data_IF_947288738421
#
_entry.id   IF_947288738421
#
_cell.length_a   1.000
_cell.length_b   1.000
_cell.length_c   1.000
_cell.angle_alpha   90.00
_cell.angle_beta   90.00
_cell.angle_gamma   90.00
#
_symmetry.space_group_name_H-M   'P 1'
#
loop_
_entity.id
_entity.type
_entity.pdbx_description
1 polymer ?
#
# COMPACT_ATOMS: atom_id res chain seq x y z
N UNK A 1 33.28 89.92 58.30
CA UNK A 1 35.00 89.24 57.68
C UNK A 1 34.38 87.36 57.60
N UNK A 2 33.55 87.21 58.37
CA UNK A 2 33.21 85.66 57.94
C UNK A 2 32.42 85.15 56.87
N UNK A 3 31.43 86.23 56.03
CA UNK A 3 30.84 85.68 55.15
C UNK A 3 31.28 85.44 53.99
N UNK A 4 32.51 86.55 53.74
CA UNK A 4 33.28 86.37 52.61
C UNK A 4 34.08 85.72 51.99
N UNK A 5 34.77 85.12 53.71
CA UNK A 5 35.60 84.11 53.55
C UNK A 5 34.54 82.31 53.13
N UNK A 6 33.44 82.39 53.61
CA UNK A 6 32.64 81.62 53.39
C UNK A 6 32.32 81.13 51.66
N UNK A 7 32.32 82.53 51.34
CA UNK A 7 31.44 82.63 49.69
C UNK A 7 33.03 82.04 48.75
N UNK A 8 33.97 82.35 49.37
CA UNK A 8 35.46 82.35 49.06
C UNK A 8 35.54 80.69 48.95
N UNK A 9 35.45 80.03 50.01
CA UNK A 9 35.44 78.84 49.78
C UNK A 9 34.22 78.07 48.83
N UNK A 10 33.20 78.58 48.90
CA UNK A 10 31.87 77.99 48.08
C UNK A 10 32.09 78.13 47.12
N UNK A 11 33.07 79.14 45.94
CA UNK A 11 33.28 78.79 44.70
C UNK A 11 34.55 78.29 44.16
N UNK A 12 35.45 77.85 45.62
CA UNK A 12 36.75 77.23 44.94
C UNK A 12 36.23 75.50 45.34
N UNK A 13 34.95 74.88 45.41
CA UNK A 13 34.38 73.74 46.21
C UNK A 13 33.43 73.68 44.39
N UNK A 14 32.76 74.69 43.75
CA UNK A 14 32.42 74.53 42.57
C UNK A 14 33.11 74.59 41.52
N UNK A 15 34.66 75.21 41.70
CA UNK A 15 35.53 74.73 40.31
C UNK A 15 36.02 73.21 40.59
N UNK A 16 36.16 72.93 41.68
CA UNK A 16 36.37 71.51 41.71
C UNK A 16 35.66 70.57 41.23
N UNK A 17 34.37 70.58 41.42
CA UNK A 17 33.40 69.72 40.47
C UNK A 17 33.54 69.90 39.10
N UNK A 18 33.86 70.94 38.48
CA UNK A 18 33.43 71.13 37.30
C UNK A 18 34.69 70.01 35.70
N UNK A 19 35.20 69.69 36.71
CA UNK A 19 36.92 68.62 35.60
C UNK A 19 36.22 67.75 35.56
N UNK A 20 35.38 67.03 34.92
CA UNK A 20 34.17 66.56 34.36
C UNK A 20 33.37 66.94 33.14
N UNK A 21 33.54 68.06 32.60
CA UNK A 21 32.70 68.47 31.64
C UNK A 21 33.45 68.35 30.28
N UNK A 22 34.37 67.31 29.82
CA UNK A 22 34.45 66.30 29.01
C UNK A 22 34.48 65.18 28.64
N UNK A 23 33.37 64.88 27.94
CA UNK A 23 32.85 63.18 27.74
C UNK A 23 31.44 63.09 27.83
N UNK A 24 31.12 63.80 27.17
CA UNK A 24 29.51 63.34 26.53
C UNK A 24 29.25 63.15 25.07
N UNK A 25 30.12 63.17 24.17
CA UNK A 25 30.21 62.93 23.05
C UNK A 25 31.77 61.86 22.38
N UNK A 26 32.08 61.26 23.76
CA UNK A 26 33.01 60.27 22.84
C UNK A 26 32.67 58.95 22.94
N UNK A 27 31.80 58.68 23.60
CA UNK A 27 30.80 56.89 23.53
C UNK A 27 30.13 56.44 22.35
N UNK A 28 29.88 57.35 21.67
CA UNK A 28 29.51 57.26 20.25
C UNK A 28 30.38 56.75 19.37
N UNK A 29 31.68 57.98 18.99
CA UNK A 29 32.65 58.00 18.22
C UNK A 29 33.46 56.41 18.22
N UNK A 30 33.25 56.28 19.91
CA UNK A 30 34.47 54.92 20.21
C UNK A 30 33.60 53.73 20.08
N UNK A 31 31.83 53.61 20.12
CA UNK A 31 31.43 52.52 19.67
C UNK A 31 31.21 52.23 18.56
N UNK A 32 31.42 53.15 17.32
CA UNK A 32 31.21 52.93 16.04
C UNK A 32 32.82 52.58 15.57
N UNK A 33 33.78 53.06 16.16
CA UNK A 33 34.67 52.61 15.94
C UNK A 33 35.27 51.37 16.85
N UNK A 34 34.77 50.69 17.59
CA UNK A 34 35.40 49.77 18.43
C UNK A 34 34.16 48.50 17.56
N UNK A 35 33.20 48.59 17.60
CA UNK A 35 32.10 47.85 16.46
C UNK A 35 32.49 47.89 15.04
N UNK A 36 33.94 48.46 14.58
CA UNK A 36 34.22 48.43 13.29
C UNK A 36 35.43 47.84 13.76
N UNK A 37 36.46 48.17 15.13
CA UNK A 37 37.21 47.12 14.94
C UNK A 37 37.06 45.49 15.42
N UNK A 38 35.45 45.14 15.77
CA UNK A 38 35.29 43.94 15.97
C UNK A 38 34.77 43.10 14.97
N UNK A 39 33.99 44.14 13.82
CA UNK A 39 33.68 43.42 12.35
C UNK A 39 34.98 43.08 11.76
N UNK A 40 35.48 43.97 11.71
CA UNK A 40 36.97 43.82 10.94
C UNK A 40 37.68 42.40 11.28
N UNK A 41 38.29 42.17 12.98
CA UNK A 41 38.41 40.98 13.81
C UNK A 41 37.67 39.99 13.35
N UNK A 42 36.53 39.77 13.08
CA UNK A 42 35.83 38.66 12.81
C UNK A 42 36.18 38.21 11.32
N UNK A 43 36.43 39.37 10.62
CA UNK A 43 36.57 39.41 9.19
C UNK A 43 38.23 39.23 8.59
N UNK A 44 39.20 38.62 9.56
CA UNK A 44 40.50 39.03 9.66
C UNK A 44 40.71 36.91 9.52
N UNK A 45 41.55 36.77 8.85
CA UNK A 45 41.95 35.33 8.70
C UNK A 45 42.40 34.13 10.06
N UNK A 46 42.44 35.25 11.11
CA UNK A 46 42.64 34.99 12.12
C UNK A 46 41.33 34.39 13.18
N UNK A 47 40.08 35.53 13.12
CA UNK A 47 38.95 35.54 12.98
C UNK A 47 38.46 34.04 12.11
N UNK A 48 38.36 34.05 10.81
CA UNK A 48 37.74 32.94 9.83
C UNK A 48 38.44 31.61 11.06
N UNK A 49 39.71 31.75 10.83
CA UNK A 49 40.39 30.44 11.26
C UNK A 49 39.80 30.13 12.93
N UNK A 50 39.37 30.77 13.71
CA UNK A 50 38.87 30.69 14.86
C UNK A 50 37.17 30.20 14.94
N UNK A 51 36.75 31.07 14.08
CA UNK A 51 35.28 29.95 13.90
C UNK A 51 35.57 28.84 13.32
N UNK A 52 36.07 28.39 12.03
CA UNK A 52 36.69 27.38 11.77
C UNK A 52 36.81 26.31 12.71
N UNK A 53 37.62 26.22 13.60
CA UNK A 53 37.76 25.56 14.70
C UNK A 53 36.88 25.59 15.29
N UNK A 54 36.09 26.06 15.92
CA UNK A 54 34.47 26.13 16.82
C UNK A 54 33.76 25.44 15.64
N UNK A 55 34.03 25.34 14.39
CA UNK A 55 33.44 24.45 13.60
C UNK A 55 33.59 23.09 13.28
N UNK A 56 34.66 22.88 13.73
CA UNK A 56 34.94 21.28 13.77
C UNK A 56 34.41 20.89 15.58
N UNK A 57 33.72 21.71 16.38
CA UNK A 57 33.22 20.97 17.71
C UNK A 57 32.38 20.39 16.96
N UNK A 58 31.76 19.16 17.74
CA UNK A 58 30.77 19.07 17.45
C UNK A 58 29.75 18.74 17.86
N UNK A 59 29.42 19.82 19.43
CA UNK A 59 28.58 20.23 19.84
C UNK A 59 27.56 21.97 19.16
N UNK A 60 28.75 22.07 18.74
CA UNK A 60 28.23 23.40 17.84
C UNK A 60 27.84 22.99 16.83
N UNK A 61 28.70 22.23 15.88
CA UNK A 61 28.41 21.73 14.65
C UNK A 61 26.74 21.20 14.62
N UNK A 62 25.99 20.71 15.67
CA UNK A 62 24.82 19.77 15.83
C UNK A 62 23.92 20.50 16.27
N UNK A 63 24.12 22.25 17.23
CA UNK A 63 23.08 22.60 17.10
C UNK A 63 23.04 24.00 15.72
N UNK A 64 24.17 23.80 15.11
CA UNK A 64 24.25 25.11 13.95
C UNK A 64 23.09 24.18 12.89
N UNK A 65 23.47 23.10 13.01
CA UNK A 65 22.82 22.09 11.72
C UNK A 65 21.25 22.04 11.63
N UNK A 66 21.32 21.21 13.33
CA UNK A 66 20.01 21.09 13.23
C UNK A 66 18.70 21.86 13.23
N UNK A 67 19.14 22.95 13.95
CA UNK A 67 18.33 24.08 13.93
C UNK A 67 17.68 24.91 12.99
N UNK A 68 18.48 24.62 11.56
CA UNK A 68 18.86 25.44 10.56
C UNK A 68 17.35 25.51 9.45
N UNK A 69 16.18 26.14 9.37
CA UNK A 69 15.21 26.05 8.72
C UNK A 69 15.63 25.84 7.26
N UNK A 70 16.90 26.25 6.58
CA UNK A 70 17.42 26.16 5.90
C UNK A 70 17.54 24.59 5.25
N UNK A 71 18.49 23.84 6.19
CA UNK A 71 18.98 22.74 6.21
C UNK A 71 17.40 21.59 6.13
N UNK A 72 16.54 21.85 6.75
CA UNK A 72 15.14 21.41 6.41
C UNK A 72 14.44 21.87 4.83
N UNK A 73 14.75 22.77 4.28
CA UNK A 73 13.91 23.42 3.22
C UNK A 73 14.84 22.66 2.29
N UNK A 74 16.16 22.89 2.52
CA UNK A 74 16.98 22.39 1.27
C UNK A 74 17.06 20.30 1.31
N UNK A 75 16.87 19.75 2.39
CA UNK A 75 16.11 18.38 2.24
C UNK A 75 15.26 18.21 1.70
N UNK A 76 14.21 19.09 1.83
CA UNK A 76 12.68 19.09 1.33
C UNK A 76 12.65 19.06 0.09
N UNK A 77 13.16 20.20 -0.30
CA UNK A 77 13.63 20.39 -1.94
C UNK A 77 14.48 19.73 -2.98
N UNK A 78 15.75 18.84 -2.00
CA UNK A 78 16.34 17.97 -2.84
C UNK A 78 15.70 16.82 -2.89
N UNK A 79 14.74 16.21 -2.37
CA UNK A 79 14.43 14.93 -2.17
C UNK A 79 13.01 15.06 -3.07
N UNK A 80 12.02 16.15 -2.99
CA UNK A 80 11.21 16.48 -3.85
C UNK A 80 11.55 16.69 -5.36
N UNK A 81 12.41 17.31 -5.59
CA UNK A 81 13.15 17.71 -7.03
C UNK A 81 13.42 16.30 -8.09
N UNK A 82 13.33 16.80 -9.43
CA UNK A 82 13.57 15.76 -10.19
C UNK A 82 14.48 14.71 -10.13
N UNK A 83 15.90 16.11 -9.52
CA UNK A 83 17.00 15.18 -8.92
C UNK A 83 16.75 14.10 -7.94
N UNK A 84 16.41 14.38 -6.49
CA UNK A 84 15.76 13.68 -5.60
C UNK A 84 14.71 12.56 -6.42
N UNK A 85 14.53 12.41 -7.32
CA UNK A 85 13.31 11.25 -7.77
C UNK A 85 14.32 10.41 -8.50
N UNK A 86 15.29 10.79 -9.38
CA UNK A 86 16.40 10.02 -9.86
C UNK A 86 17.20 9.70 -9.44
N UNK A 87 17.45 9.99 -7.68
CA UNK A 87 18.85 9.37 -6.98
C UNK A 87 17.82 8.08 -6.69
N UNK A 88 16.61 8.22 -6.02
CA UNK A 88 15.59 7.38 -5.42
C UNK A 88 15.59 5.74 -6.50
N UNK A 89 15.43 6.46 -8.17
CA UNK A 89 15.18 5.68 -8.69
C UNK A 89 16.42 4.89 -9.14
N UNK A 90 17.61 5.73 -9.14
CA UNK A 90 19.00 5.05 -9.47
C UNK A 90 19.47 3.85 -8.38
N UNK A 91 18.98 4.37 -6.92
CA UNK A 91 19.66 3.59 -5.49
C UNK A 91 18.63 2.33 -5.89
N UNK A 92 17.47 2.42 -5.94
CA UNK A 92 16.03 1.51 -6.05
C UNK A 92 16.98 0.30 -6.67
N UNK A 93 17.71 0.62 -8.35
CA UNK A 93 18.11 -0.23 -8.96
C UNK A 93 19.52 -1.04 -8.50
N UNK A 94 20.07 -0.63 -7.00
CA UNK A 94 21.37 -1.23 -6.31
C UNK A 94 20.71 -2.47 -5.84
N UNK A 95 21.14 -3.98 -5.80
CA UNK A 95 20.19 -5.19 -5.10
C UNK A 95 20.73 -5.19 -3.74
N UNK A 96 21.73 -4.87 -3.05
CA UNK A 96 22.10 -4.26 -2.05
C UNK A 96 21.12 -3.54 -0.90
N UNK A 97 21.13 -3.11 -1.60
CA UNK A 97 20.13 -1.41 -1.20
C UNK A 97 18.10 -1.70 -1.10
N UNK A 98 18.11 -2.43 -2.14
CA UNK A 98 16.58 -2.51 -2.66
C UNK A 98 16.33 -3.72 -1.84
N UNK A 99 17.77 -4.98 -1.47
CA UNK A 99 17.74 -6.18 -0.32
C UNK A 99 17.12 -5.37 1.43
N UNK A 100 18.12 -4.11 1.75
CA UNK A 100 17.92 -4.09 2.96
C UNK A 100 16.58 -3.44 3.04
N UNK A 101 16.06 -2.38 1.95
CA UNK A 101 14.56 -1.21 2.06
C UNK A 101 13.46 -2.46 1.90
N UNK A 102 13.30 -3.59 1.01
CA UNK A 102 12.81 -4.62 1.12
C UNK A 102 12.77 -5.51 2.24
N UNK A 103 13.25 -5.62 3.28
CA UNK A 103 13.76 -6.24 4.50
C UNK A 103 12.94 -5.38 5.59
N UNK A 104 13.58 -4.27 5.47
CA UNK A 104 12.74 -3.58 6.58
C UNK A 104 11.22 -2.70 6.24
N UNK A 105 10.88 -3.20 5.61
CA UNK A 105 9.53 -2.51 4.95
C UNK A 105 8.86 -4.18 5.30
N UNK A 106 9.15 -5.44 5.12
CA UNK A 106 8.40 -6.56 5.28
C UNK A 106 7.30 -7.12 5.90
N UNK A 107 7.60 -6.21 7.12
CA UNK A 107 6.30 -6.73 8.19
C UNK A 107 5.14 -5.41 7.99
N UNK A 108 5.73 -4.24 7.29
CA UNK A 108 4.10 -3.64 7.60
C UNK A 108 3.55 -3.73 6.04
N UNK A 109 4.35 -4.12 4.95
CA UNK A 109 3.92 -4.68 3.73
C UNK A 109 2.95 -5.88 4.11
N UNK A 110 3.85 -6.79 4.82
CA UNK A 110 2.90 -8.08 5.22
C UNK A 110 1.12 -7.54 5.68
N UNK A 111 1.45 -6.57 6.62
CA UNK A 111 0.26 -5.85 7.30
C UNK A 111 -0.78 -5.82 6.07
N UNK A 112 -0.27 -4.65 5.09
CA UNK A 112 -0.83 -4.37 4.16
C UNK A 112 -1.58 -5.46 3.60
N UNK A 113 -0.77 -6.16 2.60
CA UNK A 113 -0.95 -7.36 2.30
C UNK A 113 -2.26 -8.01 2.56
N UNK A 114 -2.29 -8.41 4.08
CA UNK A 114 -3.06 -8.83 4.98
C UNK A 114 -4.38 -8.29 4.87
N UNK A 115 -4.34 -6.83 5.07
CA UNK A 115 -5.47 -6.12 5.11
C UNK A 115 -6.08 -5.94 3.95
N UNK A 116 -5.35 -5.57 2.64
CA UNK A 116 -6.10 -5.78 0.95
C UNK A 116 -7.21 -6.69 1.22
N UNK A 117 -6.37 -7.88 1.66
CA UNK A 117 -7.16 -9.44 0.91
C UNK A 117 -8.71 -9.51 1.88
N UNK A 118 -8.79 -8.85 2.63
CA UNK A 118 -10.42 -8.23 3.25
C UNK A 118 -11.41 -7.11 3.04
N UNK A 119 -9.92 -6.37 1.77
CA UNK A 119 -10.79 -5.44 1.38
C UNK A 119 -11.40 -5.56 -0.11
N UNK A 120 -12.91 -5.47 0.41
CA UNK A 120 -13.91 -5.61 -1.10
C UNK A 120 -13.46 -5.33 -2.50
N UNK A 121 -12.94 -4.41 -2.78
CA UNK A 121 -12.00 -4.45 -3.97
C UNK A 121 -10.57 -4.29 -4.65
N UNK A 122 -10.07 -4.93 -3.32
CA UNK A 122 -8.67 -5.85 -3.76
C UNK A 122 -9.44 -7.31 -3.92
N UNK A 123 -10.45 -7.66 -3.45
CA UNK A 123 -10.91 -9.00 -3.36
C UNK A 123 -11.38 -9.19 -4.80
N UNK A 124 -12.24 -7.64 -5.23
CA UNK A 124 -12.73 -8.32 -7.13
C UNK A 124 -11.32 -8.10 -7.84
N UNK A 125 -10.18 -6.98 -7.88
CA UNK A 125 -8.99 -7.39 -8.23
C UNK A 125 -7.91 -8.85 -8.32
N UNK A 126 -8.58 -9.47 -7.29
CA UNK A 126 -8.50 -11.13 -6.61
C UNK A 126 -8.78 -12.18 -7.82
N UNK A 127 -10.39 -11.50 -7.46
CA UNK A 127 -10.74 -13.04 -8.45
C UNK A 127 -10.95 -12.66 -10.17
N UNK A 128 -10.84 -11.37 -10.24
CA UNK A 128 -10.18 -10.89 -11.83
C UNK A 128 -9.19 -12.05 -12.29
N UNK A 129 -8.08 -12.02 -11.57
CA UNK A 129 -6.91 -12.66 -11.43
C UNK A 129 -7.13 -13.69 -11.54
N UNK A 130 -7.91 -14.58 -10.70
CA UNK A 130 -8.49 -16.01 -10.85
C UNK A 130 -9.10 -16.95 -12.20
N UNK A 131 -9.51 -15.59 -12.72
CA UNK A 131 -10.60 -15.39 -14.42
C UNK A 131 -8.98 -16.02 -15.31
N UNK A 132 -7.70 -16.01 -15.02
CA UNK A 132 -7.18 -15.83 -16.01
C UNK A 132 -7.02 -17.29 -16.40
N UNK A 133 -6.87 -17.33 -18.01
CA UNK A 133 -6.57 -18.64 -18.65
C UNK A 133 -6.11 -19.63 -18.05
N UNK A 134 -4.31 -19.42 -17.37
CA UNK A 134 -4.06 -20.26 -17.31
C UNK A 134 -4.19 -20.72 -16.03
N UNK A 135 -4.73 -20.17 -14.92
CA UNK A 135 -5.53 -20.83 -13.40
C UNK A 135 -6.76 -21.37 -14.22
N UNK A 136 -7.72 -20.66 -14.91
CA UNK A 136 -8.67 -21.69 -15.27
C UNK A 136 -8.65 -23.45 -15.96
N UNK A 137 -7.18 -23.41 -17.01
CA UNK A 137 -6.85 -24.82 -17.46
C UNK A 137 -6.13 -25.47 -16.45
N UNK A 138 -5.75 -24.84 -14.83
CA UNK A 138 -5.22 -25.85 -13.72
C UNK A 138 -6.12 -25.99 -12.78
N UNK A 139 -7.28 -25.12 -13.12
CA UNK A 139 -8.67 -25.74 -12.12
C UNK A 139 -9.24 -27.05 -13.23
N UNK A 140 -9.60 -26.85 -14.63
CA UNK A 140 -10.11 -27.90 -15.24
C UNK A 140 -9.62 -29.03 -14.80
N UNK A 141 -7.69 -29.07 -15.27
CA UNK A 141 -6.98 -30.62 -14.77
C UNK A 141 -7.22 -30.98 -13.52
N UNK A 142 -7.37 -29.89 -12.48
CA UNK A 142 -7.81 -30.83 -11.25
C UNK A 142 -9.28 -31.25 -10.58
N UNK A 143 -10.14 -30.45 -11.86
CA UNK A 143 -11.63 -31.50 -12.19
C UNK A 143 -11.50 -32.66 -12.55
N UNK A 144 -10.53 -32.68 -13.08
CA UNK A 144 -10.43 -33.99 -14.31
C UNK A 144 -9.26 -35.15 -13.17
N UNK A 145 -8.83 -34.96 -11.82
CA UNK A 145 -7.96 -35.35 -11.33
C UNK A 145 -9.23 -36.54 -10.76
N UNK A 146 -8.45 -37.67 -10.41
CA UNK A 146 -9.18 -39.03 -9.90
C UNK A 146 -9.85 -38.76 -8.55
N UNK A 147 -9.20 -38.24 -7.74
CA UNK A 147 -9.57 -37.26 -6.14
C UNK A 147 -10.94 -36.96 -6.56
N UNK A 148 -11.01 -36.23 -7.46
CA UNK A 148 -12.21 -35.07 -7.49
C UNK A 148 -13.33 -36.35 -8.71
N UNK A 149 -13.02 -37.03 -8.99
CA UNK A 149 -13.73 -38.21 -9.57
C UNK A 149 -14.46 -38.52 -9.15
N UNK A 150 -13.70 -39.21 -7.94
CA UNK A 150 -14.37 -40.10 -7.00
C UNK A 150 -15.57 -39.49 -6.29
N UNK A 151 -15.15 -38.28 -5.62
CA UNK A 151 -16.28 -37.56 -5.16
C UNK A 151 -17.46 -37.41 -5.89
N UNK A 152 -17.27 -36.72 -7.89
CA UNK A 152 -18.41 -36.65 -8.04
C UNK A 152 -19.07 -37.94 -8.21
N UNK A 153 -18.57 -39.40 -8.39
CA UNK A 153 -19.05 -40.37 -8.03
C UNK A 153 -20.06 -41.20 -6.93
N UNK A 154 -19.52 -40.33 -5.72
CA UNK A 154 -20.72 -40.52 -4.86
C UNK A 154 -21.58 -39.31 -5.03
N UNK A 155 -21.28 -38.20 -5.34
CA UNK A 155 -22.21 -37.13 -5.26
C UNK A 155 -23.39 -37.64 -6.38
N UNK A 156 -23.17 -38.20 -7.20
CA UNK A 156 -23.87 -39.10 -8.58
C UNK A 156 -24.16 -40.22 -7.85
N UNK A 157 -24.22 -40.96 -7.26
CA UNK A 157 -24.63 -42.13 -6.64
C UNK A 157 -25.87 -41.66 -5.22
N UNK A 158 -25.41 -40.46 -4.84
CA UNK A 158 -26.52 -40.34 -3.57
C UNK A 158 -27.36 -39.19 -4.47
N UNK A 159 -27.10 -38.81 -5.69
CA UNK A 159 -28.11 -38.04 -6.60
C UNK A 159 -29.43 -39.17 -6.66
N UNK A 160 -29.01 -40.38 -7.40
CA UNK A 160 -29.77 -41.77 -7.79
C UNK A 160 -30.67 -41.84 -6.85
N UNK A 161 -29.97 -41.89 -5.60
CA UNK A 161 -31.02 -42.19 -4.69
C UNK A 161 -31.90 -41.58 -3.60
N UNK A 162 -31.87 -40.39 -4.55
CA UNK A 162 -33.00 -38.99 -3.71
C UNK A 162 -34.17 -39.48 -4.65
N UNK A 163 -35.24 -39.93 -3.84
CA UNK A 163 -36.63 -39.81 -4.09
C UNK A 163 -37.08 -39.12 -5.33
N UNK A 164 -36.46 -37.94 -6.11
CA UNK A 164 -36.67 -37.42 -6.50
C UNK A 164 -36.33 -37.60 -8.07
N UNK A 165 -35.17 -38.00 -8.30
CA UNK A 165 -34.41 -38.15 -9.45
C UNK A 165 -34.86 -40.39 -9.34
N UNK A 166 -35.18 -40.96 -8.32
CA UNK A 166 -35.91 -41.66 -8.64
C UNK A 166 -37.18 -41.65 -9.36
N UNK A 167 -38.06 -40.80 -9.12
CA UNK A 167 -39.42 -40.59 -9.25
C UNK A 167 -38.99 -40.13 -11.04
N UNK A 168 -38.40 -39.40 -11.36
CA UNK A 168 -38.04 -38.84 -12.49
C UNK A 168 -37.54 -40.16 -13.81
N UNK A 169 -36.49 -41.17 -13.04
CA UNK A 169 -36.02 -42.32 -13.92
C UNK A 169 -37.63 -43.15 -13.84
N UNK A 170 -38.40 -43.20 -13.16
CA UNK A 170 -39.07 -44.06 -13.23
C UNK A 170 -40.24 -43.53 -14.54
N UNK A 171 -40.96 -42.43 -14.04
CA UNK A 171 -41.53 -41.23 -15.12
C UNK A 171 -40.58 -41.73 -16.71
N UNK A 172 -38.81 -41.39 -16.48
CA UNK A 172 -39.06 -41.78 -18.15
C UNK A 172 -39.38 -43.11 -18.84
N UNK A 173 -38.63 -44.11 -18.04
CA UNK A 173 -38.91 -45.72 -18.23
C UNK A 173 -40.49 -45.99 -18.28
N UNK A 174 -41.44 -45.58 -17.87
CA UNK A 174 -42.63 -45.48 -18.30
C UNK A 174 -43.00 -45.03 -20.01
N UNK A 175 -42.72 -43.62 -19.86
CA UNK A 175 -42.58 -43.00 -21.16
C UNK A 175 -42.13 -44.06 -22.42
N UNK A 176 -40.69 -44.27 -21.90
CA UNK A 176 -40.30 -44.86 -23.40
C UNK A 176 -40.72 -46.49 -23.34
N UNK A 177 -40.97 -46.84 -22.20
CA UNK A 177 -42.24 -48.47 -22.37
C UNK A 177 -43.17 -47.90 -23.66
N UNK A 178 -43.88 -47.10 -22.77
CA UNK A 178 -44.95 -46.52 -24.15
C UNK A 178 -44.84 -46.25 -25.33
N UNK A 179 -43.71 -45.51 -25.55
CA UNK A 179 -43.10 -45.24 -27.29
C UNK A 179 -43.10 -46.60 -27.76
N UNK A 180 -42.18 -47.58 -26.92
CA UNK A 180 -41.52 -48.73 -27.50
C UNK A 180 -43.33 -49.58 -28.01
N UNK A 181 -44.25 -49.95 -26.93
CA UNK A 181 -45.73 -50.28 -26.78
C UNK A 181 -45.92 -50.36 -28.67
N UNK A 182 -46.32 -48.56 -28.07
CA UNK A 182 -47.01 -47.72 -29.91
C UNK A 182 -46.24 -48.02 -30.79
N UNK A 183 -44.76 -48.40 -31.27
CA UNK A 183 -43.79 -48.64 -32.28
C UNK A 183 -44.26 -49.66 -32.51
N UNK A 184 -44.50 -50.90 -31.30
CA UNK A 184 -44.42 -52.33 -32.14
C UNK A 184 -46.11 -52.81 -32.30
N UNK A 185 -47.14 -51.79 -32.06
CA UNK A 185 -48.26 -51.79 -32.69
C UNK A 185 -48.48 -51.42 -33.99
N UNK A 186 -47.62 -50.40 -34.68
CA UNK A 186 -47.13 -50.23 -35.39
C UNK A 186 -46.32 -50.98 -36.78
N UNK A 187 -45.53 -51.88 -36.52
CA UNK A 187 -44.66 -52.76 -37.00
C UNK A 187 -45.79 -54.60 -36.79
N UNK A 188 -46.31 -54.81 -35.77
CA UNK A 188 -47.04 -55.83 -35.95
C UNK A 188 -48.37 -56.28 -37.08
N UNK A 189 -48.26 -55.53 -37.39
CA UNK A 189 -50.27 -55.23 -38.32
C UNK A 189 -49.63 -55.62 -40.15
N UNK A 190 -49.08 -57.07 -39.70
CA UNK A 190 -49.03 -57.56 -41.38
C UNK A 190 -48.86 -58.82 -41.30
N UNK A 191 -49.98 -59.54 -41.04
CA UNK A 191 -49.61 -61.46 -40.74
C UNK A 191 -50.85 -62.14 -40.36
N UNK A 192 -51.71 -61.98 -41.97
CA UNK A 192 -52.20 -62.91 -41.92
C UNK A 192 -53.73 -64.03 -41.48
N UNK A 193 -54.79 -63.48 -42.09
CA UNK A 193 -56.46 -64.00 -41.69
C UNK A 193 -56.64 -64.02 -43.33
N UNK A 194 -56.50 -64.88 -44.06
CA UNK A 194 -57.35 -65.75 -45.06
C UNK A 194 -57.30 -67.27 -45.27
N UNK A 195 -58.63 -67.46 -45.50
CA UNK A 195 -59.15 -68.63 -46.18
C UNK A 195 -58.92 -69.94 -45.26
N UNK A 196 -60.53 -70.40 -45.06
CA UNK A 196 -60.71 -71.90 -44.67
C UNK A 196 -62.44 -71.97 -44.33
N UNK A 197 -62.95 -71.75 -45.20
CA UNK A 197 -65.09 -72.02 -45.33
C UNK A 197 -65.06 -73.16 -46.55
N UNK A 198 -65.40 -73.87 -46.10
CA UNK A 198 -66.21 -75.02 -46.31
C UNK A 198 -66.10 -76.43 -45.75
N UNK A 199 -67.24 -77.70 -45.01
CA UNK A 199 -67.94 -77.90 -45.86
C UNK A 199 -68.96 -78.42 -44.58
N UNK A 200 -70.58 -78.44 -44.76
CA UNK A 200 -71.76 -78.96 -44.75
C UNK A 200 -71.30 -80.53 -44.06
N UNK A 201 -72.05 -80.67 -43.03
CA UNK A 201 -73.64 -81.91 -43.17
C UNK A 201 -73.27 -82.65 -41.66
N UNK A 202 -74.24 -83.23 -40.94
CA UNK A 202 -75.45 -84.16 -40.81
C UNK A 202 -74.15 -85.58 -40.38
N UNK A 203 -74.38 -85.66 -38.81
CA UNK A 203 -75.27 -86.52 -38.28
C UNK A 203 -75.16 -87.02 -36.80
N UNK A 204 -76.20 -87.06 -36.52
CA UNK A 204 -76.41 -87.70 -35.32
C UNK A 204 -75.69 -88.62 -34.39
N UNK A 205 -75.67 -89.12 -33.23
CA UNK A 205 -76.05 -90.11 -32.32
C UNK A 205 -74.54 -90.51 -31.88
N UNK A 206 -74.40 -90.81 -30.59
CA UNK A 206 -74.96 -91.17 -29.05
C UNK A 206 -74.42 -90.58 -28.35
#
# INVERSE_FOLDING_TARGET
>A
MNALRKWLFLCLFITLLSGCAAAENSGQADYDTTKKMMVDMLKTDEGKKAIQELMHDEEMRHDLVMDNFFVKETIQETLTTEQGKAFWQQTMKDPEFAKTFAEAMQSENEKILKGLMKDPEYQTMMVSILQDQEIKDSILELLKSKEYREQVMTIMSESFESPYFMAKINEILSNVTEEQLKKQDEEGGSGSSESGQDSSQESEQE
#
